data_IF_528683911088
#
_entry.id   IF_528683911088
#
_cell.length_a   1.000
_cell.length_b   1.000
_cell.length_c   1.000
_cell.angle_alpha   90.00
_cell.angle_beta   90.00
_cell.angle_gamma   90.00
#
_symmetry.space_group_name_H-M   'P 1'
#
loop_
_entity.id
_entity.type
_entity.pdbx_description
1 polymer ?
#
# COMPACT_ATOMS: atom_id res chain seq x y z
N UNK A 1 15.52 9.91 -16.47
CA UNK A 1 15.24 11.12 -16.97
C UNK A 1 14.22 11.05 -18.20
N UNK A 2 15.19 10.21 -19.10
CA UNK A 2 14.16 10.03 -20.53
C UNK A 2 13.13 8.79 -20.74
N UNK A 3 13.35 8.38 -19.89
CA UNK A 3 12.06 7.12 -19.61
C UNK A 3 10.41 7.42 -19.41
N UNK A 4 10.69 8.51 -18.31
CA UNK A 4 9.39 9.03 -17.50
C UNK A 4 8.57 9.79 -18.61
N UNK A 5 9.17 10.37 -19.64
CA UNK A 5 8.43 11.93 -21.05
C UNK A 5 7.51 10.80 -21.94
N UNK A 6 7.64 9.63 -22.24
CA UNK A 6 7.21 8.65 -22.82
C UNK A 6 5.74 8.19 -22.04
N UNK A 7 5.93 7.85 -20.88
CA UNK A 7 4.88 6.84 -20.17
C UNK A 7 3.42 8.06 -19.76
N UNK A 8 3.75 9.44 -19.84
CA UNK A 8 2.49 10.63 -20.07
C UNK A 8 1.68 10.82 -20.79
N UNK A 9 2.14 10.70 -22.17
CA UNK A 9 1.32 11.35 -22.97
C UNK A 9 0.62 10.51 -23.68
N UNK A 10 0.67 9.29 -23.83
CA UNK A 10 -0.61 8.56 -24.28
C UNK A 10 -1.89 8.17 -24.12
N UNK A 11 -2.36 8.81 -22.67
CA UNK A 11 -3.91 8.54 -22.26
C UNK A 11 -4.88 9.53 -22.70
N UNK A 12 -4.66 10.66 -23.31
CA UNK A 12 -5.20 12.10 -23.66
C UNK A 12 -5.59 11.88 -24.54
N UNK A 13 -5.59 11.06 -26.07
CA UNK A 13 -5.95 10.91 -27.01
C UNK A 13 -7.40 9.92 -27.17
N UNK A 14 -7.51 9.17 -26.25
CA UNK A 14 -8.75 8.28 -26.06
C UNK A 14 -10.23 8.72 -25.54
N UNK A 15 -9.84 9.94 -25.17
CA UNK A 15 -11.40 11.06 -25.00
C UNK A 15 -12.19 11.41 -25.79
N UNK A 16 -12.72 10.98 -26.92
CA UNK A 16 -13.81 11.16 -28.13
C UNK A 16 -14.45 10.15 -27.35
N UNK A 17 -15.66 11.00 -27.01
CA UNK A 17 -17.31 10.35 -26.74
C UNK A 17 -17.95 10.60 -27.91
N UNK A 18 -17.45 8.90 -28.75
CA UNK A 18 -18.65 8.07 -29.56
C UNK A 18 -19.82 8.17 -28.24
N UNK A 19 -20.94 8.18 -29.13
CA UNK A 19 -22.05 7.94 -27.66
C UNK A 19 -21.96 6.19 -27.80
N UNK A 20 -21.53 5.93 -26.78
CA UNK A 20 -21.55 4.21 -26.85
C UNK A 20 -22.75 4.13 -25.55
N UNK A 21 -23.69 3.41 -26.22
CA UNK A 21 -24.54 2.77 -25.40
C UNK A 21 -24.12 2.16 -24.06
N UNK A 22 -24.72 2.83 -23.23
CA UNK A 22 -24.38 1.91 -21.90
C UNK A 22 -24.10 0.65 -21.69
N UNK A 23 -23.13 0.01 -21.87
CA UNK A 23 -23.03 -1.34 -21.74
C UNK A 23 -23.81 -1.99 -20.51
N UNK A 24 -24.35 -3.02 -20.34
CA UNK A 24 -25.43 -3.50 -19.09
C UNK A 24 -24.07 -3.79 -17.97
N UNK A 25 -24.46 -3.23 -16.36
CA UNK A 25 -23.85 -3.72 -15.67
C UNK A 25 -23.67 -5.21 -15.85
N UNK A 26 -22.50 -5.50 -14.88
CA UNK A 26 -22.33 -6.82 -14.25
C UNK A 26 -23.06 -6.96 -13.43
N UNK A 27 -24.14 -8.14 -13.23
CA UNK A 27 -24.55 -8.06 -12.18
C UNK A 27 -24.57 -9.61 -11.46
N UNK A 28 -23.99 -9.32 -10.46
CA UNK A 28 -23.10 -10.13 -9.33
C UNK A 28 -24.52 -11.42 -8.94
N UNK A 29 -25.13 -11.51 -9.02
CA UNK A 29 -26.28 -12.14 -8.57
C UNK A 29 -26.36 -13.42 -9.60
N UNK A 30 -26.10 -12.75 -11.01
CA UNK A 30 -26.18 -13.91 -12.09
C UNK A 30 -24.85 -15.13 -11.83
N UNK A 31 -24.15 -14.67 -11.16
CA UNK A 31 -22.76 -15.04 -10.97
C UNK A 31 -22.78 -16.48 -9.87
N UNK A 32 -22.63 -17.48 -10.34
CA UNK A 32 -22.50 -18.85 -9.59
C UNK A 32 -21.02 -19.12 -9.06
N UNK A 33 -20.62 -20.05 -7.83
CA UNK A 33 -19.64 -19.92 -7.84
C UNK A 33 -18.07 -20.32 -8.05
N UNK A 34 -18.42 -21.02 -9.55
CA UNK A 34 -17.35 -21.04 -10.45
C UNK A 34 -16.89 -19.51 -10.78
N UNK A 35 -17.33 -18.77 -10.99
CA UNK A 35 -17.01 -17.26 -11.33
C UNK A 35 -15.25 -17.00 -9.75
N UNK A 36 -15.41 -17.28 -8.67
CA UNK A 36 -14.51 -17.35 -7.95
C UNK A 36 -13.20 -18.21 -8.11
N UNK A 37 -13.42 -18.99 -9.42
CA UNK A 37 -12.16 -19.84 -9.76
C UNK A 37 -11.28 -18.48 -10.07
N UNK A 38 -10.91 -18.35 -10.71
CA UNK A 38 -10.23 -17.28 -11.62
C UNK A 38 -9.23 -16.01 -10.47
N UNK A 39 -9.96 -16.29 -9.12
CA UNK A 39 -9.50 -15.18 -8.51
C UNK A 39 -8.76 -16.17 -7.17
N UNK A 40 -9.62 -17.53 -6.79
CA UNK A 40 -8.45 -18.15 -6.08
C UNK A 40 -7.22 -19.05 -6.82
N UNK A 41 -7.24 -18.97 -8.17
CA UNK A 41 -5.96 -19.51 -9.44
C UNK A 41 -5.11 -18.56 -8.71
N UNK A 42 -5.39 -16.96 -9.14
CA UNK A 42 -4.34 -16.11 -8.79
C UNK A 42 -3.74 -15.86 -7.92
N UNK A 43 -4.73 -16.40 -6.21
CA UNK A 43 -4.07 -15.86 -5.00
C UNK A 43 -2.91 -17.25 -4.95
N UNK A 44 -3.57 -18.60 -5.47
CA UNK A 44 -3.01 -19.69 -4.80
C UNK A 44 -1.84 -19.16 -5.71
N UNK A 45 -1.11 -18.83 -7.32
CA UNK A 45 -0.44 -18.51 -7.66
C UNK A 45 0.46 -17.71 -7.13
N UNK A 46 0.09 -16.41 -6.58
CA UNK A 46 0.77 -15.73 -5.48
C UNK A 46 1.58 -16.05 -4.64
N UNK A 47 0.53 -17.18 -3.73
CA UNK A 47 1.30 -18.34 -2.01
C UNK A 47 2.14 -19.08 -2.95
N UNK A 48 1.27 -20.08 -3.75
CA UNK A 48 2.33 -21.04 -3.94
C UNK A 48 3.79 -20.97 -4.82
N UNK A 49 3.26 -20.23 -5.83
CA UNK A 49 4.04 -19.69 -7.08
C UNK A 49 5.73 -19.80 -6.75
N UNK A 50 5.56 -18.74 -5.26
CA UNK A 50 7.40 -18.43 -4.96
C UNK A 50 8.17 -19.59 -4.35
N UNK A 51 7.10 -20.79 -3.92
CA UNK A 51 7.28 -21.36 -3.26
C UNK A 51 7.92 -22.91 -3.58
N UNK A 52 7.03 -23.11 -4.82
CA UNK A 52 7.13 -24.47 -5.54
C UNK A 52 7.99 -24.54 -7.01
N UNK A 53 7.88 -23.17 -7.52
CA UNK A 53 7.78 -22.50 -8.62
C UNK A 53 9.07 -21.30 -8.97
N UNK A 54 9.71 -21.14 -7.69
CA UNK A 54 10.52 -20.02 -7.59
C UNK A 54 11.35 -19.59 -9.07
N UNK A 55 12.02 -19.74 -9.91
CA UNK A 55 12.47 -19.39 -11.50
C UNK A 55 11.53 -18.73 -12.26
N UNK A 56 10.06 -19.87 -12.37
CA UNK A 56 9.46 -19.30 -13.01
C UNK A 56 8.30 -18.29 -12.74
N UNK A 57 8.11 -18.29 -11.23
CA UNK A 57 7.28 -16.88 -10.59
C UNK A 57 8.05 -15.90 -10.87
N UNK A 58 9.58 -16.04 -10.84
CA UNK A 58 10.25 -14.52 -10.04
C UNK A 58 10.68 -14.04 -11.66
N UNK A 59 10.62 -15.00 -12.78
CA UNK A 59 10.54 -13.98 -14.01
C UNK A 59 9.41 -13.93 -15.17
N UNK A 60 8.27 -14.49 -14.07
CA UNK A 60 6.95 -14.23 -15.23
C UNK A 60 5.75 -14.07 -14.19
N UNK A 61 5.68 -13.98 -13.28
CA UNK A 61 4.48 -13.10 -12.27
C UNK A 61 3.56 -12.10 -12.97
N UNK A 62 4.44 -11.22 -13.82
CA UNK A 62 3.28 -10.49 -14.67
C UNK A 62 2.44 -10.80 -15.40
N UNK A 63 2.94 -12.13 -16.88
CA UNK A 63 2.79 -12.92 -16.93
C UNK A 63 1.49 -13.99 -16.55
N UNK A 64 1.85 -14.75 -15.67
CA UNK A 64 1.14 -15.10 -14.59
C UNK A 64 -0.52 -14.33 -14.35
N UNK A 65 -0.70 -13.56 -13.87
CA UNK A 65 -1.28 -12.02 -13.85
C UNK A 65 -2.02 -12.17 -14.86
N UNK A 66 -1.25 -11.35 -16.15
CA UNK A 66 -1.99 -10.98 -16.94
C UNK A 66 -2.84 -12.24 -17.30
N UNK A 67 -2.30 -13.69 -17.64
CA UNK A 67 -3.22 -14.73 -18.34
C UNK A 67 -4.48 -15.09 -17.53
N UNK A 68 -4.58 -14.93 -15.96
CA UNK A 68 -5.34 -14.87 -14.93
C UNK A 68 -7.06 -13.80 -15.56
N UNK A 69 -6.39 -12.50 -15.56
CA UNK A 69 -7.15 -11.08 -16.21
C UNK A 69 -7.77 -11.62 -17.63
N UNK A 70 -7.29 -12.06 -18.51
CA UNK A 70 -7.18 -12.41 -19.87
C UNK A 70 -8.25 -13.66 -19.80
N UNK A 71 -8.15 -14.59 -19.13
CA UNK A 71 -8.90 -15.25 -18.59
C UNK A 71 -10.36 -15.51 -17.90
N UNK A 72 -10.15 -14.54 -16.96
CA UNK A 72 -11.67 -13.84 -16.60
C UNK A 72 -12.16 -13.17 -17.63
N UNK A 73 -11.55 -12.21 -18.58
CA UNK A 73 -12.05 -11.54 -19.48
C UNK A 73 -12.61 -11.90 -20.65
N UNK A 74 -12.20 -13.20 -21.07
CA UNK A 74 -12.74 -13.85 -22.01
C UNK A 74 -13.77 -14.97 -21.49
N UNK A 75 -13.61 -15.25 -20.57
CA UNK A 75 -14.99 -15.83 -19.69
C UNK A 75 -16.18 -14.87 -19.56
N UNK A 76 -15.94 -14.39 -19.07
CA UNK A 76 -17.28 -12.82 -19.25
C UNK A 76 -17.50 -12.65 -20.60
N UNK A 77 -16.85 -12.08 -21.53
CA UNK A 77 -17.08 -12.17 -22.97
C UNK A 77 -17.43 -13.35 -23.49
N UNK A 78 -17.67 -14.38 -23.48
CA UNK A 78 -17.85 -15.57 -23.67
C UNK A 78 -19.80 -15.66 -23.19
N UNK A 79 -19.88 -15.43 -21.67
CA UNK A 79 -20.90 -15.21 -20.95
C UNK A 79 -22.08 -14.10 -20.99
N UNK A 80 -21.32 -12.95 -21.16
CA UNK A 80 -22.04 -12.26 -21.24
C UNK A 80 -22.02 -10.88 -22.27
N UNK A 81 -21.31 -11.09 -23.25
CA UNK A 81 -20.59 -10.62 -24.01
C UNK A 81 -19.54 -9.57 -24.13
N UNK A 82 -18.84 -9.25 -25.21
CA UNK A 82 -17.81 -8.37 -25.70
C UNK A 82 -17.90 -7.14 -24.76
N UNK A 83 -18.80 -6.64 -24.98
CA UNK A 83 -19.39 -5.08 -24.73
C UNK A 83 -19.48 -5.11 -22.86
N UNK A 84 -20.33 -5.81 -22.17
CA UNK A 84 -20.12 -6.10 -20.67
C UNK A 84 -18.33 -6.59 -20.28
N UNK A 85 -17.90 -7.09 -20.92
CA UNK A 85 -16.72 -7.56 -20.37
C UNK A 85 -15.51 -6.50 -20.15
N UNK A 86 -15.71 -5.99 -21.42
CA UNK A 86 -15.15 -4.48 -21.44
C UNK A 86 -15.32 -3.42 -20.46
N UNK A 87 -16.77 -3.30 -20.45
CA UNK A 87 -17.19 -2.08 -19.23
C UNK A 87 -16.85 -2.74 -17.80
N UNK A 88 -16.48 -4.23 -17.46
CA UNK A 88 -16.36 -4.07 -16.24
C UNK A 88 -14.73 -3.94 -16.26
N UNK A 89 -14.29 -4.62 -17.44
CA UNK A 89 -12.26 -4.16 -17.19
C UNK A 89 -12.00 -2.63 -17.11
N UNK A 90 -13.18 -1.79 -18.02
CA UNK A 90 -13.07 -0.04 -18.06
C UNK A 90 -13.44 0.01 -16.26
N UNK A 91 -14.36 -0.04 -15.48
CA UNK A 91 -14.60 -0.37 -14.05
C UNK A 91 -13.57 -0.34 -13.56
N UNK A 92 -13.24 -2.17 -13.07
CA UNK A 92 -12.19 -1.76 -12.05
C UNK A 92 -10.86 -1.56 -12.47
N UNK A 93 -10.34 -1.55 -13.70
CA UNK A 93 -9.44 -0.27 -14.16
C UNK A 93 -9.57 1.01 -13.75
N UNK A 94 -11.02 1.69 -13.57
CA UNK A 94 -10.67 3.25 -13.31
C UNK A 94 -10.98 3.39 -12.01
N UNK A 95 -12.24 2.50 -11.34
CA UNK A 95 -12.66 3.16 -10.49
C UNK A 95 -12.02 2.25 -9.26
N UNK A 96 -11.61 1.52 -9.43
CA UNK A 96 -10.71 1.01 -8.28
C UNK A 96 -9.59 0.93 -8.11
N UNK A 97 -8.44 0.04 -9.33
CA UNK A 97 -7.28 0.32 -9.55
C UNK A 97 -6.21 1.74 -9.77
N UNK A 98 -6.51 2.25 -10.63
CA UNK A 98 -6.07 3.63 -10.98
C UNK A 98 -6.09 4.40 -9.44
N UNK A 99 -7.36 4.48 -8.59
CA UNK A 99 -6.99 5.48 -7.64
C UNK A 99 -6.34 4.98 -6.56
N UNK A 100 -6.56 3.35 -6.44
CA UNK A 100 -5.48 2.40 -5.65
C UNK A 100 -4.29 2.51 -5.67
N UNK A 101 -3.37 2.71 -7.42
CA UNK A 101 -2.13 2.60 -7.75
C UNK A 101 -1.89 4.39 -7.27
N UNK A 102 -2.42 4.93 -7.64
CA UNK A 102 -2.37 6.90 -7.37
C UNK A 102 -2.11 6.73 -5.71
N UNK A 103 -2.81 6.21 -4.98
CA UNK A 103 -2.08 6.16 -3.84
C UNK A 103 -1.47 5.60 -2.95
N UNK A 104 -1.04 4.66 -3.22
CA UNK A 104 -0.14 3.30 -3.35
C UNK A 104 1.15 4.23 -3.32
N UNK A 105 1.35 5.20 -4.74
CA UNK A 105 2.55 5.74 -5.34
C UNK A 105 2.46 7.40 -4.51
N UNK A 106 1.62 7.65 -3.78
CA UNK A 106 1.42 9.13 -3.30
C UNK A 106 2.52 9.22 -1.78
N UNK A 107 1.93 7.81 -1.28
CA UNK A 107 2.34 7.15 -0.08
C UNK A 107 3.43 6.93 0.05
N UNK A 108 3.98 6.26 -1.17
CA UNK A 108 5.40 5.54 -0.88
C UNK A 108 6.28 6.92 -1.46
N UNK A 109 6.04 7.84 -2.67
CA UNK A 109 6.88 8.79 -3.07
C UNK A 109 7.51 9.77 -1.68
N UNK A 110 6.00 9.97 -0.79
CA UNK A 110 6.29 10.94 0.35
C UNK A 110 6.96 10.46 1.35
N UNK A 111 6.51 9.17 1.87
CA UNK A 111 7.39 8.46 3.04
C UNK A 111 8.72 8.20 2.55
N UNK A 112 8.90 7.59 1.20
CA UNK A 112 10.43 7.38 0.65
C UNK A 112 10.92 8.93 0.97
N UNK A 113 10.60 9.57 1.56
CA UNK A 113 11.71 11.24 1.91
C UNK A 113 11.87 11.42 3.25
N UNK A 114 11.53 10.78 4.15
CA UNK A 114 10.93 10.82 5.20
C UNK A 114 12.17 9.95 5.77
N UNK A 115 13.52 10.15 6.29
CA UNK A 115 14.31 9.32 7.41
C UNK A 115 14.59 10.11 8.49
N UNK A 116 14.56 8.43 9.05
CA UNK A 116 15.41 8.32 10.75
C UNK A 116 16.94 8.23 10.77
N UNK A 117 17.31 9.32 10.95
CA UNK A 117 18.59 9.02 11.39
C UNK A 117 19.14 8.88 13.04
N UNK A 118 19.90 8.93 13.07
CA UNK A 118 20.91 8.40 14.68
C UNK A 118 21.49 7.06 14.99
N UNK A 119 22.14 6.87 16.43
CA UNK A 119 22.51 5.86 16.60
C UNK A 119 21.45 5.21 17.45
N UNK A 120 20.87 4.05 17.16
CA UNK A 120 19.90 2.99 17.41
C UNK A 120 20.64 1.63 17.84
N UNK A 121 20.55 0.83 19.27
CA UNK A 121 21.20 0.23 19.50
C UNK A 121 20.05 -0.90 19.58
N UNK A 122 20.18 -2.15 19.19
CA UNK A 122 18.98 -3.44 19.44
C UNK A 122 18.88 -4.15 19.96
N UNK A 123 18.49 -3.06 21.21
CA UNK A 123 18.13 -4.30 22.44
C UNK A 123 16.49 -4.30 22.28
N UNK A 124 15.76 -5.43 23.35
CA UNK A 124 14.75 -5.70 23.01
C UNK A 124 13.52 -4.48 23.35
N UNK A 125 14.04 -3.32 24.19
CA UNK A 125 13.53 -2.39 24.53
C UNK A 125 13.72 -1.20 23.32
N UNK A 126 14.39 -1.28 22.50
CA UNK A 126 14.69 -0.25 21.74
C UNK A 126 13.86 -0.67 20.42
N UNK A 127 13.41 -2.28 20.15
CA UNK A 127 12.41 -3.02 18.39
C UNK A 127 11.80 -3.11 19.86
N UNK A 128 11.25 -3.15 20.76
CA UNK A 128 9.63 -3.30 21.30
C UNK A 128 9.51 -1.42 20.86
N UNK A 129 9.70 -0.42 20.95
CA UNK A 129 9.71 0.78 20.88
C UNK A 129 9.09 1.07 19.60
N UNK A 130 10.22 0.55 18.56
CA UNK A 130 10.05 0.85 16.92
C UNK A 130 8.91 -0.04 15.96
N UNK A 131 8.82 -1.21 16.95
CA UNK A 131 7.63 -2.21 16.32
C UNK A 131 6.36 -1.50 17.10
N UNK A 132 6.20 -0.81 18.60
CA UNK A 132 5.18 -0.34 18.81
C UNK A 132 4.69 1.18 18.21
N UNK A 133 5.58 1.81 18.12
CA UNK A 133 5.39 3.51 17.25
C UNK A 133 4.87 3.28 15.58
N UNK A 134 5.65 2.31 15.26
CA UNK A 134 5.14 1.88 13.42
C UNK A 134 4.01 1.01 13.69
N UNK A 135 3.54 0.29 14.15
CA UNK A 135 2.00 -0.08 14.28
C UNK A 135 1.31 1.01 14.94
N UNK A 136 1.59 1.93 15.81
CA UNK A 136 0.39 2.60 15.70
C UNK A 136 0.44 4.06 14.78
N UNK A 137 1.58 4.29 13.79
CA UNK A 137 1.48 5.20 13.09
C UNK A 137 1.05 4.40 12.05
N UNK A 138 1.06 3.47 11.19
CA UNK A 138 0.77 2.12 9.90
C UNK A 138 -0.97 2.86 9.53
N UNK A 139 -1.67 3.12 10.65
CA UNK A 139 -2.78 3.41 9.94
C UNK A 139 -3.19 4.94 9.81
N UNK A 140 -1.56 6.19 9.72
CA UNK A 140 -2.02 6.89 9.66
C UNK A 140 -1.39 7.05 8.09
N UNK A 141 -0.43 6.34 8.00
CA UNK A 141 0.60 7.25 6.69
C UNK A 141 0.40 5.74 6.04
N UNK A 142 -0.09 4.92 6.13
CA UNK A 142 -0.17 3.95 5.55
C UNK A 142 0.90 2.55 6.04
N UNK A 143 0.31 1.58 5.92
CA UNK A 143 1.70 0.42 6.19
C UNK A 143 2.96 0.31 5.37
N UNK A 144 3.02 0.92 4.01
CA UNK A 144 3.89 0.88 3.05
C UNK A 144 4.77 2.37 3.61
N UNK A 145 3.86 3.21 4.11
CA UNK A 145 4.80 4.64 4.22
C UNK A 145 5.75 3.88 5.73
N UNK A 146 4.78 3.29 6.79
CA UNK A 146 5.58 3.14 8.18
C UNK A 146 6.77 2.32 8.17
N UNK A 147 6.62 1.36 6.89
CA UNK A 147 7.54 0.08 6.91
C UNK A 147 8.68 1.09 6.69
N UNK A 148 8.48 1.86 5.22
CA UNK A 148 9.38 2.31 4.15
C UNK A 148 10.17 3.48 5.40
N UNK A 149 9.73 3.89 6.25
CA UNK A 149 10.48 4.96 7.43
C UNK A 149 11.14 4.38 8.47
N UNK A 150 10.42 2.77 8.92
CA UNK A 150 11.32 2.45 10.35
C UNK A 150 12.26 1.08 9.41
N UNK A 151 11.79 0.13 8.79
CA UNK A 151 12.76 -1.36 8.11
C UNK A 151 13.96 -0.82 8.86
N UNK A 152 14.85 0.43 7.61
CA UNK A 152 16.00 0.52 7.91
C UNK A 152 16.78 0.63 9.00
N UNK A 153 16.13 2.21 10.04
CA UNK A 153 16.62 2.04 11.30
C UNK A 153 16.67 0.63 12.16
N UNK A 154 15.63 -0.33 12.16
CA UNK A 154 15.20 -1.52 12.62
C UNK A 154 16.51 -2.65 12.52
N UNK A 155 16.80 -2.54 10.96
CA UNK A 155 17.67 -3.42 10.56
C UNK A 155 19.11 -3.47 10.93
N UNK A 156 19.79 -1.77 10.40
CA UNK A 156 20.32 -1.06 10.81
C UNK A 156 21.01 -1.12 12.78
N UNK A 157 19.78 -0.94 13.85
CA UNK A 157 19.89 -0.93 15.26
C UNK A 157 20.51 -2.68 15.86
N UNK A 158 19.98 -3.50 14.84
CA UNK A 158 20.13 -4.78 14.66
C UNK A 158 21.33 -5.79 14.06
N UNK A 159 22.05 -4.70 13.42
CA UNK A 159 23.39 -5.37 12.58
C UNK A 159 24.25 -6.11 13.06
N UNK A 160 24.71 -5.33 14.30
CA UNK A 160 25.89 -6.21 15.33
C UNK A 160 24.88 -7.81 15.98
N UNK A 161 23.32 -8.12 15.68
CA UNK A 161 23.35 -9.35 16.64
C UNK A 161 23.19 -10.59 15.61
N UNK A 162 23.37 -11.51 15.76
CA UNK A 162 23.59 -12.87 15.75
C UNK A 162 22.45 -13.48 14.98
N UNK A 163 21.50 -13.23 15.99
CA UNK A 163 19.97 -13.74 15.82
C UNK A 163 18.77 -12.90 15.75
N UNK A 164 18.88 -12.35 14.18
CA UNK A 164 17.81 -10.82 14.38
C UNK A 164 16.74 -11.12 13.04
N UNK A 165 16.46 -12.65 12.55
CA UNK A 165 15.34 -12.50 11.59
C UNK A 165 13.74 -12.69 12.43
N UNK A 166 13.92 -12.54 13.64
CA UNK A 166 12.50 -12.57 14.36
C UNK A 166 12.60 -11.20 14.16
N UNK A 167 12.86 -10.03 14.23
CA UNK A 167 12.59 -8.68 14.59
C UNK A 167 11.81 -8.66 13.19
N UNK A 168 12.55 -8.66 12.23
CA UNK A 168 12.10 -8.49 10.74
C UNK A 168 10.40 -9.51 10.53
N UNK A 169 10.36 -10.35 10.98
CA UNK A 169 9.28 -10.93 11.10
C UNK A 169 8.17 -10.60 11.74
N UNK A 170 8.37 -10.19 12.94
CA UNK A 170 7.46 -9.46 14.17
C UNK A 170 7.34 -8.17 13.44
N UNK A 171 8.21 -7.26 12.90
CA UNK A 171 7.75 -5.93 11.84
C UNK A 171 6.56 -6.24 10.89
N UNK A 172 7.03 -7.54 10.10
CA UNK A 172 6.15 -7.46 9.34
C UNK A 172 4.34 -7.66 9.67
N UNK A 173 4.61 -8.55 10.62
CA UNK A 173 3.11 -9.01 11.44
C UNK A 173 2.42 -7.12 11.98
N UNK A 174 3.58 -6.87 12.89
CA UNK A 174 3.01 -5.08 13.39
C UNK A 174 2.38 -4.85 12.90
N UNK A 175 3.61 -3.86 11.96
CA UNK A 175 3.78 -2.56 11.41
C UNK A 175 3.07 -2.92 9.63
N UNK A 176 3.79 -3.99 9.13
CA UNK A 176 3.32 -4.35 7.92
C UNK A 176 1.85 -4.59 7.20
N UNK A 177 0.64 -5.03 8.92
CA UNK A 177 -0.22 -5.86 9.05
C UNK A 177 -1.16 -5.16 9.92
N UNK A 178 -1.01 -5.63 11.03
CA UNK A 178 -2.18 -5.34 11.93
C UNK A 178 -2.06 -3.84 12.65
N UNK A 179 -1.07 -2.67 12.31
CA UNK A 179 -1.06 -1.66 12.56
C UNK A 179 -1.93 -0.45 11.52
N UNK A 180 -1.96 -1.64 10.08
CA UNK A 180 -3.02 -1.19 8.83
C UNK A 180 -4.39 -0.80 9.15
N UNK A 181 -4.86 -1.74 10.20
CA UNK A 181 -6.38 -2.36 10.37
C UNK A 181 -7.04 -1.38 10.19
N UNK A 182 -6.68 0.13 11.20
CA UNK A 182 -7.83 0.49 11.45
C UNK A 182 -7.96 1.91 10.70
N UNK A 183 -7.64 2.27 9.39
CA UNK A 183 -7.61 3.37 8.28
C UNK A 183 -7.83 2.31 6.51
N UNK A 184 -8.60 3.08 5.86
CA UNK A 184 -8.18 2.78 4.00
C UNK A 184 -6.92 2.88 3.60
N UNK A 185 -6.20 4.01 4.67
CA UNK A 185 -4.87 3.93 4.01
C UNK A 185 -3.84 2.90 4.68
N UNK A 186 -4.42 2.09 5.59
CA UNK A 186 -3.60 0.84 6.35
C UNK A 186 -3.39 -0.04 5.36
N UNK A 187 -4.39 -0.64 4.53
CA UNK A 187 -4.72 -1.81 4.20
C UNK A 187 -5.17 -1.54 2.40
N UNK A 188 -4.68 -1.91 1.84
CA UNK A 188 -5.46 -1.98 0.24
C UNK A 188 -6.86 -2.02 0.48
N UNK A 189 -7.84 -3.36 0.66
CA UNK A 189 -8.86 -3.82 0.49
C UNK A 189 -9.49 -2.98 1.84
N UNK A 190 -9.08 -2.24 2.46
CA UNK A 190 -9.85 -0.96 3.25
C UNK A 190 -10.14 0.12 2.55
N UNK A 191 -9.41 0.51 1.43
CA UNK A 191 -9.45 1.74 0.33
C UNK A 191 -10.40 1.11 -0.78
N UNK A 192 -10.55 -0.05 -1.11
CA UNK A 192 -11.15 0.10 -2.13
C UNK A 192 -12.63 0.07 -1.16
N UNK A 193 -13.13 -0.71 -0.27
CA UNK A 193 -14.05 -0.85 0.58
C UNK A 193 -14.90 0.60 0.89
N UNK A 194 -13.76 2.12 1.21
CA UNK A 194 -13.76 3.07 1.40
C UNK A 194 -14.41 3.96 0.10
N UNK A 195 -13.44 3.03 -1.74
CA UNK A 195 -14.05 3.85 -2.89
C UNK A 195 -15.84 3.24 -2.66
N UNK A 196 -16.31 2.24 -1.92
CA UNK A 196 -17.53 1.69 -2.37
C UNK A 196 -17.98 2.54 -1.12
N UNK A 197 -17.98 3.45 -0.79
CA UNK A 197 -18.35 3.83 0.46
C UNK A 197 -18.50 3.92 1.30
N UNK A 198 -18.25 2.53 2.15
CA UNK A 198 -17.83 2.32 3.05
C UNK A 198 -17.23 3.83 3.80
N UNK A 199 -17.84 4.33 5.48
CA UNK A 199 -16.79 5.42 6.04
C UNK A 199 -15.57 5.12 6.75
N UNK A 200 -14.72 6.21 6.30
CA UNK A 200 -13.17 6.35 6.25
C UNK A 200 -13.17 6.01 7.86
N UNK A 201 -13.74 6.56 8.76
CA UNK A 201 -13.45 5.96 10.34
C UNK A 201 -13.96 4.55 10.83
N UNK A 202 -14.84 3.76 9.86
CA UNK A 202 -15.44 2.91 10.47
C UNK A 202 -14.66 1.68 11.12
N UNK A 203 -13.54 1.30 10.11
CA UNK A 203 -12.75 0.46 10.70
C UNK A 203 -12.11 0.84 12.09
N UNK A 204 -11.72 1.98 12.36
CA UNK A 204 -10.96 2.69 13.57
C UNK A 204 -12.42 2.52 14.73
N UNK A 205 -13.76 2.86 14.30
CA UNK A 205 -14.75 2.79 15.24
C UNK A 205 -14.78 1.74 15.85
N UNK A 206 -15.26 0.41 15.32
CA UNK A 206 -15.19 -0.77 15.06
C UNK A 206 -14.47 -2.07 15.33
N UNK A 207 -13.15 -1.67 15.20
CA UNK A 207 -11.92 -2.89 14.88
C UNK A 207 -10.99 -2.48 16.04
N UNK A 208 -10.83 -1.09 16.71
CA UNK A 208 -9.70 -0.12 17.83
C UNK A 208 -9.21 -1.54 18.60
N UNK A 209 -10.25 -1.84 19.30
CA UNK A 209 -10.20 -2.81 20.75
C UNK A 209 -9.91 -4.47 19.93
N UNK A 210 -10.32 -5.27 18.84
CA UNK A 210 -9.81 -6.35 18.52
C UNK A 210 -8.04 -6.20 17.81
N UNK A 211 -7.99 -4.70 17.24
CA UNK A 211 -6.85 -4.61 16.73
C UNK A 211 -5.50 -4.74 17.51
N UNK A 212 -5.93 -3.59 18.60
CA UNK A 212 -5.26 -3.15 20.32
C UNK A 212 -4.81 -4.55 20.89
N UNK A 213 -5.94 -5.23 21.51
CA UNK A 213 -5.50 -7.04 21.88
C UNK A 213 -4.65 -7.63 20.96
N UNK A 214 -4.97 -7.33 20.02
CA UNK A 214 -3.60 -8.91 18.48
C UNK A 214 -2.53 -7.85 19.22
N UNK A 215 -2.34 -6.44 18.32
CA UNK A 215 -0.97 -5.98 18.52
C UNK A 215 -0.43 -5.58 20.12
N UNK A 216 -0.83 -5.74 21.56
CA UNK A 216 -0.86 -6.11 22.36
C UNK A 216 -0.03 -7.27 22.73
N UNK A 217 -0.98 -8.44 22.28
CA UNK A 217 -0.41 -10.00 22.74
C UNK A 217 0.88 -10.02 21.81
N UNK A 218 0.90 -9.77 20.49
CA UNK A 218 1.80 -9.83 19.59
C UNK A 218 3.12 -9.57 20.35
N UNK A 219 3.01 -8.25 20.30
CA UNK A 219 4.15 -7.37 21.20
C UNK A 219 4.61 -8.05 22.22
N UNK A 220 3.98 -8.21 23.06
CA UNK A 220 4.35 -9.09 24.37
C UNK A 220 5.34 -10.33 24.10
N UNK A 221 4.66 -11.40 22.79
CA UNK A 221 5.33 -12.21 22.92
C UNK A 221 6.77 -12.41 22.12
N UNK A 222 6.67 -10.96 21.37
CA UNK A 222 8.16 -10.45 20.71
C UNK A 222 8.97 -9.99 21.67
N UNK A 223 8.44 -9.40 22.67
CA UNK A 223 9.23 -9.17 23.51
C UNK A 223 9.94 -9.87 24.39
N UNK A 224 8.99 -10.87 24.87
CA UNK A 224 9.59 -12.13 25.34
C UNK A 224 10.52 -12.86 24.58
N UNK A 225 10.07 -13.17 23.29
CA UNK A 225 10.84 -13.82 22.73
C UNK A 225 12.65 -13.28 21.94
N UNK A 226 12.69 -11.55 22.31
CA UNK A 226 13.63 -11.24 21.80
C UNK A 226 14.50 -10.94 22.82
N UNK A 227 14.09 -10.17 24.33
CA UNK A 227 14.68 -10.71 25.29
C UNK A 227 15.45 -11.75 26.08
N UNK A 228 14.88 -13.21 25.67
CA UNK A 228 15.47 -14.60 25.64
C UNK A 228 16.69 -14.68 24.70
N UNK A 229 16.30 -13.96 23.19
CA UNK A 229 17.30 -14.26 22.41
C UNK A 229 18.58 -13.55 22.77
N UNK A 230 18.27 -12.07 23.23
CA UNK A 230 19.43 -11.55 23.71
C UNK A 230 20.23 -11.65 24.57
N UNK A 231 19.77 -12.41 25.60
CA UNK A 231 20.57 -13.11 26.82
C UNK A 231 21.61 -14.07 26.24
N UNK A 232 21.04 -14.70 25.40
CA UNK A 232 21.80 -15.85 24.85
C UNK A 232 23.48 -14.98 23.81
N UNK A 233 22.72 -13.99 23.11
CA UNK A 233 23.77 -13.43 23.08
C UNK A 233 24.86 -12.62 23.50
N UNK A 234 26.45 -12.93 22.81
CA UNK A 234 27.49 -11.93 23.48
C UNK A 234 27.15 -10.89 22.40
N UNK A 235 26.82 -9.87 23.24
CA UNK A 235 26.65 -8.36 22.15
C UNK A 235 28.22 -8.16 21.84
N UNK A 236 27.93 -8.45 20.64
CA UNK A 236 29.11 -7.63 20.05
C UNK A 236 29.00 -6.35 19.39
N UNK A 237 28.57 -5.29 20.61
CA UNK A 237 28.05 -4.24 20.57
C UNK A 237 28.98 -3.03 19.95
N UNK A 238 29.08 -2.68 18.52
CA UNK A 238 30.00 -1.82 17.88
C UNK A 238 30.08 -0.47 18.74
N UNK A 239 31.20 -0.32 19.21
CA UNK A 239 31.24 1.60 19.92
C UNK A 239 30.83 2.07 18.84
N UNK A 240 29.97 2.30 18.03
CA UNK A 240 29.56 3.65 17.31
C UNK A 240 29.21 4.51 18.49
N UNK A 241 29.59 5.96 17.79
CA UNK A 241 29.17 7.40 18.65
C UNK A 241 28.25 6.83 18.58
N UNK A 242 27.30 7.83 19.79
CA UNK A 242 25.95 7.65 20.30
C UNK A 242 25.36 9.39 19.66
N UNK A 243 24.82 8.81 18.54
CA UNK A 243 24.14 10.03 17.64
C UNK A 243 22.79 10.41 17.73
N UNK A 244 22.14 11.37 18.04
CA UNK A 244 20.83 11.86 18.49
C UNK A 244 19.87 11.55 17.21
N UNK A 245 18.67 10.65 18.04
CA UNK A 245 17.71 10.76 16.79
C UNK A 245 17.18 11.75 16.34
N UNK A 246 17.13 11.79 14.70
CA UNK A 246 16.69 12.93 14.22
C UNK A 246 15.85 12.96 13.08
N UNK A 247 14.69 13.00 12.71
CA UNK A 247 13.43 12.85 11.32
C UNK A 247 14.04 14.14 10.43
N UNK A 248 14.76 13.57 8.82
CA UNK A 248 15.28 14.48 8.48
C UNK A 248 13.64 14.34 7.06
N UNK A 249 13.83 15.00 6.34
CA UNK A 249 12.22 15.22 5.36
C UNK A 249 11.15 15.86 6.20
N UNK A 250 11.21 17.04 6.76
CA UNK A 250 9.48 17.39 7.88
C UNK A 250 8.86 18.04 7.09
N UNK A 251 9.07 18.11 5.57
CA UNK A 251 8.34 18.24 4.63
C UNK A 251 7.33 17.47 4.23
N UNK A 252 7.82 16.15 4.19
CA UNK A 252 7.54 15.08 3.70
C UNK A 252 5.57 14.53 4.89
N UNK A 253 6.58 14.76 5.67
CA UNK A 253 4.81 14.93 6.88
C UNK A 253 4.42 15.86 6.82
N UNK A 254 4.46 16.74 6.20
CA UNK A 254 3.06 17.91 6.02
C UNK A 254 2.83 17.12 4.73
N UNK A 255 3.56 16.75 3.96
CA UNK A 255 2.79 16.01 2.72
C UNK A 255 1.99 14.90 2.97
N UNK A 256 2.12 13.83 3.86
CA UNK A 256 1.39 13.06 4.75
C UNK A 256 0.07 14.03 5.03
N UNK A 257 0.22 14.34 5.53
CA UNK A 257 -1.09 15.44 6.48
C UNK A 257 -2.26 15.22 4.92
N UNK A 258 -1.58 15.88 4.01
CA UNK A 258 -2.30 16.84 2.84
C UNK A 258 -3.08 15.32 2.33
N UNK A 259 -2.29 14.36 2.05
CA UNK A 259 -3.03 13.17 1.24
C UNK A 259 -3.98 13.28 2.30
N UNK A 260 -4.10 12.48 3.50
CA UNK A 260 -5.16 13.05 4.56
C UNK A 260 -6.51 13.33 4.00
N UNK A 261 -5.91 14.56 3.84
CA UNK A 261 -6.68 15.77 3.97
C UNK A 261 -7.70 15.32 2.25
N UNK A 262 -7.15 15.68 1.51
CA UNK A 262 -7.44 15.13 0.39
C UNK A 262 -8.24 13.97 0.35
N UNK A 263 -8.46 12.92 0.68
CA UNK A 263 -8.84 11.36 0.66
C UNK A 263 -10.31 11.95 1.78
N UNK A 264 -9.98 12.52 2.81
CA UNK A 264 -10.99 13.39 3.79
C UNK A 264 -12.32 13.91 2.89
N UNK A 265 -11.18 14.53 2.35
CA UNK A 265 -12.39 16.04 1.63
C UNK A 265 -12.94 15.35 0.04
N UNK A 266 -12.75 14.32 -0.34
CA UNK A 266 -13.58 13.48 -1.16
C UNK A 266 -14.16 12.78 -1.14
N UNK A 267 -14.61 12.25 0.73
CA UNK A 267 -15.65 11.62 1.21
C UNK A 267 -16.49 12.52 1.55
N UNK A 268 -16.07 14.14 1.92
CA UNK A 268 -17.26 15.29 2.43
C UNK A 268 -17.62 16.03 1.31
N UNK A 269 -16.92 16.38 0.19
CA UNK A 269 -17.06 17.09 -0.90
C UNK A 269 -17.69 15.90 -1.98
N UNK A 270 -18.75 15.88 -2.43
CA UNK A 270 -19.32 15.13 -3.24
C UNK A 270 -20.59 16.31 -4.05
N UNK A 271 -20.25 16.76 -5.02
CA UNK A 271 -21.01 17.99 -6.19
C UNK A 271 -22.05 16.60 -7.13
N UNK A 272 -22.42 15.67 -6.42
CA UNK A 272 -23.20 14.96 -7.54
C UNK A 272 -22.94 14.90 -9.20
N UNK A 273 -21.56 15.05 -9.25
CA UNK A 273 -20.86 15.16 -10.89
C UNK A 273 -20.27 13.55 -11.18
N UNK A 274 -21.12 13.16 -12.08
CA UNK A 274 -20.10 12.12 -12.45
C UNK A 274 -19.40 12.26 -13.89
N UNK A 275 -18.61 12.24 -14.55
CA UNK A 275 -18.08 11.74 -15.39
C UNK A 275 -18.34 10.28 -16.06
N UNK A 276 -19.33 9.47 -17.27
CA UNK A 276 -19.22 8.54 -17.87
C UNK A 276 -17.89 8.35 -18.87
N UNK A 277 -17.54 7.22 -18.30
CA UNK A 277 -16.32 6.60 -19.14
C UNK A 277 -16.60 5.60 -19.46
N UNK A 278 -17.29 4.87 -20.86
CA UNK A 278 -17.69 3.55 -21.43
C UNK A 278 -18.20 2.69 -20.23
N UNK A 279 -19.35 3.84 -19.79
CA UNK A 279 -20.52 3.18 -18.39
C UNK A 279 -20.13 2.82 -17.57
N UNK A 280 -18.60 3.65 -17.59
CA UNK A 280 -18.47 3.49 -15.94
C UNK A 280 -18.43 4.62 -15.36
N UNK A 281 -19.54 5.30 -14.41
CA UNK A 281 -18.95 6.43 -14.12
C UNK A 281 -18.17 6.90 -12.42
N UNK A 282 -17.79 7.94 -13.15
CA UNK A 282 -16.22 8.16 -12.15
C UNK A 282 -16.66 9.93 -11.29
N UNK A 283 -16.60 9.47 -10.04
CA UNK A 283 -17.04 10.73 -9.53
C UNK A 283 -16.28 11.91 -9.60
N UNK A 284 -16.87 12.98 -9.88
CA UNK A 284 -15.57 14.17 -10.12
C UNK A 284 -14.40 14.67 -8.50
N UNK A 285 -15.54 14.77 -7.60
CA UNK A 285 -14.75 13.90 -6.05
C UNK A 285 -12.99 13.19 -6.16
N UNK A 286 -13.63 11.79 -6.89
CA UNK A 286 -12.41 10.50 -6.79
C UNK A 286 -11.35 11.41 -8.06
N UNK A 287 -11.54 11.77 -8.88
CA UNK A 287 -10.75 12.39 -9.69
C UNK A 287 -9.85 13.49 -9.38
N UNK A 288 -10.35 14.64 -8.40
CA UNK A 288 -9.66 15.64 -7.65
C UNK A 288 -8.79 15.00 -7.05
N UNK A 289 -9.46 14.07 -6.04
CA UNK A 289 -8.99 13.84 -4.92
C UNK A 289 -7.16 12.85 -5.62
N UNK A 290 -7.46 12.11 -6.82
CA UNK A 290 -6.47 11.28 -7.27
C UNK A 290 -5.14 12.57 -8.18
N UNK A 291 -6.00 13.72 -8.67
CA UNK A 291 -5.06 14.65 -9.82
C UNK A 291 -4.31 15.03 -8.37
N UNK A 292 -4.77 15.56 -7.05
CA UNK A 292 -4.34 15.90 -5.45
C UNK A 292 -3.17 15.02 -5.27
N UNK A 293 -3.76 13.83 -5.13
CA UNK A 293 -2.36 12.93 -4.94
C UNK A 293 -1.77 12.97 -5.79
N UNK A 294 -1.52 12.90 -6.78
CA UNK A 294 -0.72 12.91 -7.81
C UNK A 294 0.38 14.26 -7.80
N UNK A 295 -0.08 15.22 -7.69
CA UNK A 295 0.57 17.07 -7.30
C UNK A 295 1.16 17.00 -6.29
N UNK A 296 0.69 16.05 -5.04
CA UNK A 296 1.17 16.03 -3.78
C UNK A 296 2.69 14.92 -3.53
N UNK A 297 2.56 14.16 -4.54
CA UNK A 297 3.70 13.35 -4.77
C UNK A 297 4.99 13.72 -5.97
N UNK A 298 4.31 14.48 -6.58
CA UNK A 298 5.57 15.47 -7.71
C UNK A 298 5.93 16.30 -6.83
N UNK A 299 5.35 17.04 -5.71
CA UNK A 299 5.88 18.12 -4.71
C UNK A 299 6.93 16.91 -3.65
N UNK A 300 6.30 15.98 -3.08
CA UNK A 300 7.60 15.79 -2.77
C UNK A 300 9.23 15.31 -3.56
N UNK A 301 8.42 14.86 -5.20
CA UNK A 301 9.69 14.54 -5.25
C UNK A 301 10.57 15.64 -5.43
N UNK A 302 9.95 16.97 -5.88
CA UNK A 302 10.86 18.60 -6.03
C UNK A 302 11.56 18.93 -4.98
N UNK A 303 10.54 18.50 -4.17
CA UNK A 303 11.03 19.26 -2.29
C UNK A 303 12.06 18.56 -1.64
N UNK A 304 12.35 16.79 -1.86
CA UNK A 304 13.14 16.43 -0.95
C UNK A 304 14.25 16.01 -1.87
N UNK A 305 15.28 16.37 -1.37
CA UNK A 305 16.70 16.06 -1.79
C UNK A 305 17.34 14.62 -1.89
N UNK A 306 17.50 14.05 -3.00
CA UNK A 306 17.99 13.02 -3.65
C UNK A 306 18.61 12.09 -2.63
N UNK A 307 19.57 13.22 -1.59
CA UNK A 307 20.25 12.29 -0.76
C UNK A 307 19.86 11.54 0.71
N UNK A 308 18.33 12.05 0.73
CA UNK A 308 17.78 11.33 1.80
C UNK A 308 17.24 10.63 1.43
N UNK A 309 16.44 10.69 0.04
CA UNK A 309 15.58 9.27 -0.33
C UNK A 309 16.90 8.00 -1.05
N UNK A 310 18.27 8.33 -1.12
CA UNK A 310 19.12 7.38 -1.84
C UNK A 310 19.61 6.67 0.01
N UNK A 311 19.65 7.70 1.27
CA UNK A 311 19.82 6.99 2.69
C UNK A 311 18.99 6.31 2.70
N UNK A 312 17.44 6.39 2.54
CA UNK A 312 16.47 5.48 2.87
C UNK A 312 16.02 4.45 1.84
N UNK A 313 16.95 4.06 0.96
CA UNK A 313 17.02 3.53 -0.37
C UNK A 313 15.84 3.43 -1.58
N UNK A 314 15.06 4.50 -1.09
CA UNK A 314 14.06 4.66 -2.30
C UNK A 314 14.67 5.02 -3.43
N UNK A 315 14.05 3.79 -4.20
CA UNK A 315 14.61 3.90 -6.05
C UNK A 315 13.43 3.51 -6.61
N UNK A 316 12.94 4.05 -7.65
CA UNK A 316 12.09 3.87 -8.38
C UNK A 316 12.10 2.26 -9.48
#
# INVERSE_FOLDING_TARGET
MRILKAAFAAPLALLIPTAAQAAPALDGAQMAWPWALPFAGILLSIALGPLLLPKIWHNHYGKIATAWVLLTLAALAVRFGVPTALAAFVHAALAEYMSFIILLFALYVVAGGILVTGTLRGTPATNLAILTFGTAIASIVGTTGASMILIRPLIRANAGRSSNAHVVIFFIFLVANIGGALSPLGDPPLFVGFLRGVDFFWTAQHLWLQTAIVAVLVLAIFFALDTFKFRAEVPTLAKEPDVALAIRGRRNVVLIGLIIAAILLSAAWQPGIDLDIYGTKVALQNLARDAALIVIALASLALTPDEHRAANGFSF
#
